data_IF_576944150304
#
_entry.id   IF_576944150304
#
_cell.length_a   1.000
_cell.length_b   1.000
_cell.length_c   1.000
_cell.angle_alpha   90.00
_cell.angle_beta   90.00
_cell.angle_gamma   90.00
#
_symmetry.space_group_name_H-M   'P 1'
#
loop_
_entity.id
_entity.type
_entity.pdbx_description
1 polymer ?
#
# COMPACT_ATOMS: atom_id res chain seq x y z
N UNK A 1 21.65 13.50 8.08
CA UNK A 1 23.07 14.09 7.33
C UNK A 1 22.02 15.31 7.51
N UNK A 2 22.76 16.07 8.33
CA UNK A 2 22.13 17.85 8.11
C UNK A 2 22.12 18.29 6.49
N UNK A 3 21.24 19.47 6.56
CA UNK A 3 21.39 20.11 5.14
C UNK A 3 23.35 20.87 5.23
N UNK A 4 23.85 21.49 6.05
CA UNK A 4 25.33 21.57 6.04
C UNK A 4 25.94 20.11 5.36
N UNK A 5 25.84 19.11 6.17
CA UNK A 5 26.51 17.98 5.93
C UNK A 5 26.52 17.59 4.17
N UNK A 6 25.00 17.77 3.84
CA UNK A 6 24.68 17.59 2.51
C UNK A 6 25.68 18.04 1.75
N UNK A 7 25.33 19.78 1.56
CA UNK A 7 26.07 20.09 0.65
C UNK A 7 28.09 20.53 1.00
N UNK A 8 28.46 20.25 1.78
CA UNK A 8 29.65 19.70 2.50
C UNK A 8 30.17 18.50 1.25
N UNK A 9 29.12 17.53 1.05
CA UNK A 9 29.28 16.28 0.75
C UNK A 9 28.94 16.25 -0.89
N UNK A 10 28.78 17.28 -1.08
CA UNK A 10 28.16 17.32 -2.71
C UNK A 10 29.75 17.66 -3.51
N UNK A 11 31.07 17.88 -2.96
CA UNK A 11 32.29 17.81 -3.35
C UNK A 11 32.99 16.69 -3.16
N UNK A 12 32.48 15.48 -3.05
CA UNK A 12 33.06 14.25 -2.26
C UNK A 12 32.50 13.16 -3.91
N UNK A 13 33.57 12.79 -4.32
CA UNK A 13 33.93 11.54 -5.27
C UNK A 13 32.72 10.16 -4.14
N UNK A 14 31.85 9.73 -5.47
CA UNK A 14 31.21 9.10 -5.02
C UNK A 14 31.91 7.30 -5.44
N UNK A 15 31.73 6.26 -4.49
CA UNK A 15 32.54 5.00 -4.45
C UNK A 15 32.20 4.49 -6.05
N UNK A 16 32.77 3.35 -6.28
CA UNK A 16 32.77 2.72 -7.58
C UNK A 16 31.11 1.98 -7.30
N UNK A 17 31.19 1.46 -5.80
CA UNK A 17 29.99 0.61 -5.52
C UNK A 17 28.79 1.70 -5.46
N UNK A 18 28.53 2.85 -5.28
CA UNK A 18 27.63 3.75 -5.60
C UNK A 18 27.32 4.02 -6.70
N UNK A 19 28.67 4.72 -7.55
CA UNK A 19 28.54 4.61 -8.83
C UNK A 19 27.48 3.18 -9.71
N UNK A 20 28.22 2.52 -9.49
CA UNK A 20 27.48 1.30 -10.24
C UNK A 20 25.97 1.28 -9.49
N UNK A 21 25.81 1.06 -8.24
CA UNK A 21 24.39 0.95 -7.67
C UNK A 21 23.48 2.17 -8.61
N UNK A 22 23.70 3.20 -8.44
CA UNK A 22 23.39 4.44 -8.88
C UNK A 22 22.44 3.96 -10.23
N UNK A 23 23.80 3.43 -11.02
CA UNK A 23 23.77 3.37 -12.90
C UNK A 23 22.50 1.85 -12.61
N UNK A 24 22.41 1.07 -12.36
CA UNK A 24 21.56 0.21 -11.98
C UNK A 24 20.18 0.62 -11.50
N UNK A 25 20.09 1.43 -10.72
CA UNK A 25 18.71 1.70 -10.23
C UNK A 25 18.29 3.03 -11.13
N UNK A 26 19.27 3.40 -12.06
CA UNK A 26 18.61 4.50 -13.35
C UNK A 26 18.10 3.65 -13.98
N UNK A 27 18.92 2.51 -14.64
CA UNK A 27 18.72 1.74 -15.99
C UNK A 27 17.52 1.10 -15.69
N UNK A 28 16.94 0.40 -14.72
CA UNK A 28 15.38 0.33 -14.04
C UNK A 28 14.70 1.14 -14.40
N UNK A 29 15.05 2.46 -13.88
CA UNK A 29 13.98 3.45 -13.98
C UNK A 29 13.39 3.82 -15.42
N UNK A 30 15.02 3.52 -16.07
CA UNK A 30 14.68 4.19 -17.59
C UNK A 30 14.05 3.09 -18.72
N UNK A 31 13.95 1.69 -17.72
CA UNK A 31 13.12 0.42 -18.46
C UNK A 31 11.39 0.66 -18.15
N UNK A 32 11.20 2.07 -17.64
CA UNK A 32 10.03 2.55 -16.62
C UNK A 32 9.52 1.62 -15.71
N UNK A 33 10.47 0.96 -15.11
CA UNK A 33 10.10 0.76 -13.40
C UNK A 33 9.62 1.70 -12.27
N UNK A 34 9.02 1.42 -11.66
CA UNK A 34 7.94 2.60 -11.15
C UNK A 34 9.19 2.66 -9.71
N UNK A 35 9.70 4.30 -9.66
CA UNK A 35 9.93 4.42 -8.25
C UNK A 35 10.15 3.87 -7.07
N UNK A 36 8.21 3.36 -6.51
CA UNK A 36 8.52 3.19 -5.19
C UNK A 36 8.50 1.27 -5.27
N UNK A 37 8.73 0.34 -6.59
CA UNK A 37 9.34 -0.31 -6.66
C UNK A 37 10.89 -0.95 -6.64
N UNK A 38 11.47 0.42 -6.97
CA UNK A 38 12.80 0.74 -7.18
C UNK A 38 13.83 0.60 -5.91
N UNK A 39 12.79 1.24 -5.02
CA UNK A 39 13.06 1.97 -3.61
C UNK A 39 12.82 0.26 -2.83
N UNK A 40 11.78 -0.20 -2.93
CA UNK A 40 11.11 -0.96 -2.07
C UNK A 40 9.84 -0.59 -1.18
N UNK A 41 9.79 1.23 -0.93
CA UNK A 41 8.90 1.67 0.10
C UNK A 41 7.81 2.92 -0.85
N UNK A 42 6.70 3.23 0.09
CA UNK A 42 6.20 4.33 -0.28
C UNK A 42 5.64 5.00 0.83
N UNK A 43 5.47 6.20 0.58
CA UNK A 43 4.51 7.10 1.65
C UNK A 43 2.94 6.68 1.75
N UNK A 44 1.93 6.19 2.26
CA UNK A 44 1.02 7.11 2.17
C UNK A 44 0.19 7.43 3.50
N UNK A 45 -0.68 8.67 3.74
CA UNK A 45 -1.15 9.24 4.42
C UNK A 45 -0.41 9.17 6.22
N UNK A 46 1.07 9.62 5.54
CA UNK A 46 1.69 10.22 6.79
C UNK A 46 2.67 8.77 6.83
N UNK A 47 2.18 7.48 6.78
CA UNK A 47 2.68 6.17 6.78
C UNK A 47 4.04 5.47 6.06
N UNK A 48 4.75 5.16 6.45
CA UNK A 48 5.62 4.60 5.96
C UNK A 48 5.47 2.87 5.56
N UNK A 49 4.91 2.64 4.36
CA UNK A 49 4.81 1.17 3.33
C UNK A 49 5.99 0.88 3.10
N UNK A 50 6.01 -0.68 3.09
CA UNK A 50 6.94 -1.50 2.30
C UNK A 50 5.92 -1.96 1.32
N UNK A 51 6.86 -1.64 -0.18
CA UNK A 51 6.31 -1.79 -1.44
C UNK A 51 6.76 -2.55 -2.00
N UNK A 52 6.19 -3.85 -2.95
CA UNK A 52 6.64 -4.56 -4.14
C UNK A 52 5.44 -5.07 -5.04
N UNK A 53 6.08 -5.77 -6.41
CA UNK A 53 5.13 -5.91 -7.33
C UNK A 53 3.70 -6.57 -6.64
N UNK A 54 4.04 -7.34 -5.71
CA UNK A 54 3.15 -7.82 -5.51
C UNK A 54 1.39 -6.92 -4.89
N UNK A 55 1.93 -5.75 -4.93
CA UNK A 55 0.88 -5.02 -4.31
C UNK A 55 0.72 -3.88 -5.06
N UNK A 56 -0.51 -3.02 -5.66
CA UNK A 56 -0.36 -1.81 -6.46
C UNK A 56 0.03 -1.16 -5.58
N UNK A 57 0.81 0.41 -6.44
CA UNK A 57 1.93 1.63 -5.40
C UNK A 57 0.22 2.27 -5.14
N UNK A 58 0.14 2.96 -3.78
CA UNK A 58 -0.58 3.66 -2.95
C UNK A 58 -0.99 4.67 -4.19
N UNK A 59 -2.01 5.50 -4.58
CA UNK A 59 -2.29 6.63 -5.14
C UNK A 59 -2.36 7.52 -4.31
N UNK A 60 -2.05 8.79 -5.00
CA UNK A 60 -2.88 10.10 -4.10
C UNK A 60 -4.50 9.93 -3.69
N UNK A 61 -5.00 9.57 -4.83
CA UNK A 61 -6.56 9.86 -4.91
C UNK A 61 -7.55 8.81 -4.08
N UNK A 62 -6.77 7.52 -3.38
CA UNK A 62 -6.68 6.84 -2.28
C UNK A 62 -6.69 7.57 -0.80
N UNK A 63 -6.03 8.30 -0.69
CA UNK A 63 -5.96 8.74 0.58
C UNK A 63 -7.73 9.47 0.72
N UNK A 64 -8.52 10.17 -0.03
CA UNK A 64 -9.68 10.64 0.24
C UNK A 64 -10.74 9.16 0.44
N UNK A 65 -10.33 8.10 0.19
CA UNK A 65 -11.30 6.99 0.56
C UNK A 65 -10.38 6.14 2.30
N UNK A 66 -9.17 7.18 2.46
CA UNK A 66 -8.90 7.02 3.62
C UNK A 66 -9.39 7.59 4.89
N UNK A 67 -9.26 9.53 4.70
CA UNK A 67 -9.85 10.30 5.18
C UNK A 67 -11.37 10.06 5.16
N UNK A 68 -12.16 9.48 4.36
CA UNK A 68 -13.98 9.10 4.49
C UNK A 68 -13.62 7.94 5.44
N UNK A 69 -13.13 7.07 5.77
CA UNK A 69 -13.13 5.82 6.03
C UNK A 69 -12.25 6.21 8.07
N UNK A 70 -11.29 6.80 7.82
CA UNK A 70 -11.31 7.81 9.03
C UNK A 70 -12.42 8.03 9.78
N UNK A 71 -13.26 8.86 9.46
CA UNK A 71 -14.25 9.87 9.83
C UNK A 71 -15.16 8.81 9.77
N UNK A 72 -15.58 7.86 9.62
CA UNK A 72 -16.46 7.11 9.69
C UNK A 72 -16.53 6.29 11.17
N UNK A 73 -15.24 5.87 11.02
CA UNK A 73 -14.91 5.15 12.11
C UNK A 73 -14.91 5.32 13.41
N UNK A 74 -14.33 7.02 13.46
CA UNK A 74 -14.62 8.09 14.52
C UNK A 74 -15.96 8.25 14.75
N UNK A 75 -17.27 8.57 13.81
CA UNK A 75 -18.37 8.44 13.99
C UNK A 75 -19.08 7.04 14.82
N UNK A 76 -18.26 6.13 14.84
CA UNK A 76 -19.07 4.52 14.82
C UNK A 76 -18.57 4.58 16.17
N UNK A 77 -17.38 5.31 16.83
CA UNK A 77 -17.25 5.29 18.49
C UNK A 77 -16.25 4.10 18.61
N UNK A 78 -15.98 3.99 19.82
CA UNK A 78 -14.95 3.03 20.80
C UNK A 78 -15.56 1.61 20.36
N UNK A 79 -13.92 0.93 19.90
CA UNK A 79 -14.02 -0.34 19.34
C UNK A 79 -14.82 -0.85 17.99
N UNK A 80 -14.80 0.45 16.86
CA UNK A 80 -15.32 -0.04 16.15
C UNK A 80 -14.47 -0.77 14.61
N UNK A 81 -15.28 -1.68 14.21
CA UNK A 81 -14.61 -2.87 13.26
C UNK A 81 -14.63 -2.45 11.96
N UNK A 82 -13.34 -2.12 11.47
CA UNK A 82 -13.28 -1.94 9.84
C UNK A 82 -12.60 -2.76 8.98
N UNK A 83 -13.63 -2.75 8.06
CA UNK A 83 -12.95 -3.87 6.72
C UNK A 83 -12.30 -2.94 5.35
N UNK A 84 -11.17 -3.06 5.31
CA UNK A 84 -10.63 -2.70 4.02
C UNK A 84 -10.10 -3.91 3.20
N UNK A 85 -11.31 -4.29 2.41
CA UNK A 85 -10.96 -5.32 1.54
C UNK A 85 -10.47 -4.73 0.51
N UNK A 86 -9.66 -6.00 -0.71
CA UNK A 86 -8.95 -5.43 -1.93
C UNK A 86 -7.74 -4.52 -1.00
N UNK A 87 -7.19 -4.89 -0.03
CA UNK A 87 -6.18 -4.25 0.76
C UNK A 87 -4.76 -3.86 0.32
N UNK A 88 -4.55 -4.41 -0.47
CA UNK A 88 -3.31 -4.53 -1.53
C UNK A 88 -1.89 -4.67 -0.50
N UNK A 89 -1.47 -3.06 -0.41
CA UNK A 89 -0.26 -2.93 0.81
C UNK A 89 -0.70 -2.58 1.87
N UNK A 90 -2.50 -2.71 2.27
CA UNK A 90 -3.09 -2.27 3.40
C UNK A 90 -2.82 -0.98 3.94
N UNK A 91 -2.65 0.26 2.96
CA UNK A 91 -2.53 1.66 3.23
C UNK A 91 -4.01 2.44 3.75
N UNK A 92 -5.14 1.78 3.35
CA UNK A 92 -5.98 2.47 3.27
C UNK A 92 -6.62 2.03 5.46
N UNK A 93 -6.53 0.71 5.27
CA UNK A 93 -7.06 0.07 6.27
C UNK A 93 -5.50 0.49 7.74
N UNK A 94 -4.85 0.14 7.36
CA UNK A 94 -3.34 1.06 8.39
C UNK A 94 -3.59 3.08 8.36
N UNK A 95 -4.04 3.48 7.58
CA UNK A 95 -4.10 4.73 7.85
C UNK A 95 -5.12 5.21 8.53
N UNK A 96 -6.54 4.39 8.81
CA UNK A 96 -7.85 4.35 9.66
C UNK A 96 -7.35 3.59 10.99
N UNK A 97 -6.62 2.43 10.87
CA UNK A 97 -5.89 2.65 12.45
C UNK A 97 -4.83 3.03 13.38
N UNK A 98 -4.12 3.80 12.55
CA UNK A 98 -2.97 4.86 12.88
C UNK A 98 -3.77 6.56 13.51
N UNK A 99 -5.19 6.74 12.66
CA UNK A 99 -5.57 8.28 13.07
C UNK A 99 -7.37 7.56 13.90
N UNK A 100 -7.43 6.13 14.12
CA UNK A 100 -8.63 5.90 14.88
C UNK A 100 -7.98 4.79 16.25
N UNK A 101 -7.82 4.98 16.78
CA UNK A 101 -6.61 4.39 18.25
C UNK A 101 -7.68 3.32 18.74
N UNK A 102 -8.75 3.26 18.70
CA UNK A 102 -9.52 2.41 19.42
C UNK A 102 -10.54 1.66 18.66
N UNK A 103 -10.29 1.45 17.24
CA UNK A 103 -11.03 0.74 16.43
C UNK A 103 -10.14 -0.61 16.35
N UNK A 104 -10.47 -1.48 15.57
CA UNK A 104 -10.12 -2.84 15.58
C UNK A 104 -10.21 -3.13 13.70
N UNK A 105 -9.16 -3.19 12.64
CA UNK A 105 -9.03 -3.37 11.48
C UNK A 105 -8.60 -4.89 10.72
N UNK A 106 -9.62 -5.30 10.15
CA UNK A 106 -9.22 -6.74 8.88
C UNK A 106 -8.87 -6.05 7.68
N UNK A 107 -7.85 -6.40 7.23
CA UNK A 107 -7.33 -6.02 5.97
C UNK A 107 -7.51 -7.46 4.93
N UNK A 108 -8.42 -7.34 4.18
CA UNK A 108 -8.92 -8.63 3.30
C UNK A 108 -8.48 -8.60 2.28
N UNK A 109 -7.35 -9.36 1.23
CA UNK A 109 -7.03 -9.68 0.03
C UNK A 109 -7.00 -10.74 -0.88
N UNK A 110 -7.63 -11.21 -1.75
CA UNK A 110 -7.24 -12.09 -2.09
C UNK A 110 -5.93 -12.53 -2.39
N UNK A 111 -5.20 -12.16 -3.19
CA UNK A 111 -3.55 -12.05 -2.69
C UNK A 111 -2.99 -12.45 -1.79
N UNK A 112 -2.20 -13.55 -1.75
CA UNK A 112 -1.41 -14.22 -0.80
C UNK A 112 0.12 -12.95 -0.48
N UNK A 113 0.63 -12.89 -1.78
CA UNK A 113 1.90 -12.08 -2.13
C UNK A 113 0.77 -10.52 -0.86
N UNK A 114 -0.13 -9.82 -1.52
CA UNK A 114 -0.37 -8.57 -0.83
C UNK A 114 -0.02 -8.90 0.69
N UNK A 115 -1.09 -10.01 1.05
CA UNK A 115 -1.26 -10.34 2.67
C UNK A 115 -0.03 -10.55 3.01
N UNK A 116 1.28 -10.99 2.25
CA UNK A 116 2.63 -10.74 3.15
C UNK A 116 3.03 -9.77 3.07
N UNK A 117 2.81 -8.92 2.25
CA UNK A 117 3.23 -7.31 2.30
C UNK A 117 2.34 -6.43 3.45
N UNK A 118 0.94 -6.39 3.42
CA UNK A 118 -0.02 -6.00 4.69
C UNK A 118 1.04 -6.41 6.04
N UNK A 119 1.39 -7.80 6.22
CA UNK A 119 1.91 -8.17 7.90
C UNK A 119 2.87 -7.72 8.06
N UNK A 120 3.74 -7.61 6.67
CA UNK A 120 4.87 -6.54 7.23
C UNK A 120 4.64 -4.98 7.38
N UNK A 121 3.70 -4.14 6.54
CA UNK A 121 3.35 -3.40 7.02
C UNK A 121 2.74 -3.19 8.13
N UNK A 122 1.71 -3.90 8.29
CA UNK A 122 1.26 -4.11 10.10
C UNK A 122 2.25 -4.06 11.27
N UNK A 123 3.63 -4.59 11.02
CA UNK A 123 4.66 -4.99 12.04
C UNK A 123 5.05 -3.36 11.27
N UNK A 124 6.08 -2.93 10.65
CA UNK A 124 6.44 -1.78 10.62
C UNK A 124 5.86 -0.48 11.56
N UNK A 125 4.92 -0.56 11.04
CA UNK A 125 3.50 0.54 11.53
C UNK A 125 3.16 0.15 13.10
N UNK A 126 4.24 -1.13 13.83
CA UNK A 126 3.62 -1.50 15.26
C UNK A 126 2.16 -1.44 15.49
N UNK A 127 1.23 -1.99 14.33
CA UNK A 127 -0.18 -1.99 14.90
C UNK A 127 -0.98 -3.54 15.00
N UNK A 128 0.05 -3.82 15.35
CA UNK A 128 -0.31 -5.77 15.25
C UNK A 128 -1.40 -6.01 16.49
N UNK A 129 -1.46 -5.07 17.55
CA UNK A 129 -2.69 -5.02 18.78
C UNK A 129 -4.20 -5.23 18.02
N UNK A 130 -4.40 -4.40 16.60
CA UNK A 130 -5.07 -3.81 16.22
C UNK A 130 -5.52 -4.49 15.28
N UNK A 131 -4.67 -4.60 14.34
CA UNK A 131 -4.88 -4.74 12.85
C UNK A 131 -4.54 -6.65 12.58
N UNK A 132 -5.57 -7.16 11.68
CA UNK A 132 -5.24 -8.69 11.51
C UNK A 132 -5.36 -8.44 9.86
N UNK A 133 -4.95 -9.42 9.27
CA UNK A 133 -5.37 -9.62 7.68
C UNK A 133 -5.37 -11.01 7.56
N UNK A 134 -6.47 -11.48 6.74
CA UNK A 134 -7.30 -12.34 6.35
C UNK A 134 -7.08 -12.37 4.56
N UNK A 135 -7.22 -13.86 3.94
CA UNK A 135 -7.19 -14.34 2.87
C UNK A 135 -8.87 -13.96 2.30
N UNK A 136 -9.20 -13.30 1.53
CA UNK A 136 -10.58 -13.07 1.12
C UNK A 136 -10.95 -13.07 -0.35
N UNK A 137 -11.87 -13.75 -0.97
CA UNK A 137 -12.60 -13.50 -2.22
C UNK A 137 -13.41 -12.50 -2.05
N UNK A 138 -13.56 -11.19 -2.61
CA UNK A 138 -14.89 -10.05 -2.49
C UNK A 138 -15.67 -10.47 -3.53
N UNK A 139 -15.83 -11.61 -4.55
CA UNK A 139 -16.81 -12.52 -5.19
C UNK A 139 -17.43 -13.19 -4.99
N UNK A 140 -16.96 -14.07 -3.44
CA UNK A 140 -17.87 -14.74 -2.80
C UNK A 140 -17.96 -14.75 -1.27
N UNK A 141 -19.06 -15.71 -0.98
CA UNK A 141 -19.85 -15.15 0.14
C UNK A 141 -18.58 -15.08 1.55
N UNK A 142 -18.98 -14.49 2.14
CA UNK A 142 -17.80 -13.58 3.26
C UNK A 142 -17.87 -15.42 4.11
N UNK A 143 -16.80 -15.24 4.59
CA UNK A 143 -16.66 -15.94 6.16
C UNK A 143 -17.26 -15.46 7.37
N UNK A 144 -18.27 -16.03 7.97
CA UNK A 144 -18.39 -15.43 9.45
C UNK A 144 -17.41 -14.69 10.26
N UNK A 145 -16.14 -14.81 10.05
CA UNK A 145 -15.28 -13.73 10.89
C UNK A 145 -15.27 -12.41 10.10
N UNK A 146 -15.60 -12.61 8.53
CA UNK A 146 -15.94 -11.39 8.34
C UNK A 146 -17.04 -10.47 7.83
N UNK A 147 -17.97 -10.75 8.94
CA UNK A 147 -19.17 -10.08 9.24
C UNK A 147 -19.28 -9.33 10.49
N UNK A 148 -19.88 -8.12 10.76
CA UNK A 148 -20.35 -6.66 11.51
C UNK A 148 -19.24 -6.17 11.33
N UNK A 149 -18.79 -5.52 10.39
CA UNK A 149 -18.34 -4.11 10.76
C UNK A 149 -18.80 -2.78 10.25
N UNK A 150 -18.85 -2.07 10.88
CA UNK A 150 -19.52 -0.19 11.20
C UNK A 150 -18.46 0.81 10.07
N UNK A 151 -17.73 -0.09 9.29
CA UNK A 151 -16.80 0.52 7.97
C UNK A 151 -16.22 -0.39 7.26
N UNK A 152 -17.28 -0.64 6.21
CA UNK A 152 -15.94 -1.02 5.17
C UNK A 152 -15.62 0.11 4.17
N UNK A 153 -14.12 -0.05 3.58
CA UNK A 153 -13.51 0.63 3.13
C UNK A 153 -13.00 -0.65 1.62
N UNK A 154 -13.19 0.07 0.87
CA UNK A 154 -12.77 -1.31 -0.77
C UNK A 154 -11.80 0.16 -1.88
N UNK A 155 -10.51 -0.35 -2.16
CA UNK A 155 -10.28 0.44 -3.72
C UNK A 155 -10.46 -1.06 -4.36
N UNK A 156 -11.30 -1.79 -5.03
CA UNK A 156 -11.48 -3.21 -6.06
C UNK A 156 -10.69 -2.59 -7.00
N UNK A 157 -9.94 -3.54 -7.68
CA UNK A 157 -9.94 -4.12 -9.42
C UNK A 157 -10.96 -3.25 -10.15
N UNK A 158 -10.78 -1.67 -10.92
CA UNK A 158 -12.02 -1.53 -11.77
C UNK A 158 -11.91 -0.71 -13.21
N UNK A 159 -10.67 -1.13 -13.57
CA UNK A 159 -9.70 -1.22 -15.10
C UNK A 159 -10.90 -2.60 -15.70
N UNK A 160 -11.65 -1.99 -17.24
CA UNK A 160 -12.06 -3.12 -18.13
C UNK A 160 -10.72 -3.64 -18.74
N UNK A 161 -10.82 -4.94 -18.88
CA UNK A 161 -9.88 -6.00 -19.53
C UNK A 161 -9.61 -5.40 -20.46
N UNK A 162 -10.09 -5.03 -20.86
CA UNK A 162 -9.77 -4.60 -22.82
C UNK A 162 -8.99 -3.36 -22.76
N UNK A 163 -9.01 -2.73 -21.68
CA UNK A 163 -8.18 -1.29 -21.47
C UNK A 163 -7.05 -1.23 -20.67
N UNK A 164 -6.38 -2.56 -20.37
CA UNK A 164 -5.48 -2.82 -19.75
C UNK A 164 -4.35 -2.58 -20.65
N UNK A 165 -4.28 -2.96 -21.95
CA UNK A 165 -3.07 -2.63 -22.60
C UNK A 165 -2.68 -1.38 -23.41
N UNK A 166 -4.19 -0.46 -22.57
CA UNK A 166 -3.72 0.74 -23.03
C UNK A 166 -2.90 1.78 -22.15
N UNK A 167 -2.80 1.33 -20.51
CA UNK A 167 -2.37 1.65 -19.73
C UNK A 167 -0.65 1.92 -19.95
N UNK A 168 -0.19 3.34 -19.23
CA UNK A 168 1.04 3.73 -19.32
C UNK A 168 1.87 2.40 -18.73
N UNK A 169 3.28 1.91 -19.22
CA UNK A 169 4.18 0.84 -19.53
C UNK A 169 4.60 1.13 -17.91
N UNK A 170 4.86 1.73 -17.15
CA UNK A 170 5.13 1.60 -15.57
C UNK A 170 4.14 0.97 -15.06
N UNK A 171 2.74 1.01 -15.25
CA UNK A 171 1.60 0.28 -14.64
C UNK A 171 1.64 -1.01 -15.02
N UNK A 172 1.29 -0.92 -16.40
CA UNK A 172 0.84 -2.52 -17.29
C UNK A 172 1.97 -3.84 -17.14
N UNK A 173 3.08 -2.82 -17.08
CA UNK A 173 4.20 -4.28 -16.83
C UNK A 173 4.78 -4.73 -15.96
N UNK A 174 4.43 -3.33 -14.57
CA UNK A 174 4.98 -3.97 -13.42
C UNK A 174 3.83 -4.20 -12.39
N UNK A 175 3.05 -3.10 -12.53
CA UNK A 175 1.82 -3.48 -11.54
C UNK A 175 0.86 -4.85 -11.58
N UNK A 176 0.63 -5.69 -10.14
CA UNK A 176 -0.09 -6.90 -10.33
C UNK A 176 -1.09 -6.65 -11.40
N UNK A 177 -1.75 -7.31 -12.24
CA UNK A 177 -2.92 -7.46 -13.11
C UNK A 177 -4.06 -7.78 -12.07
N UNK A 178 -4.15 -8.72 -11.03
CA UNK A 178 -5.25 -8.84 -10.26
C UNK A 178 -5.36 -7.72 -9.37
N UNK A 179 -4.86 -6.69 -9.39
CA UNK A 179 -5.08 -5.76 -9.12
C UNK A 179 -5.62 -4.07 -9.58
N UNK A 180 -5.81 -4.64 -11.06
CA UNK A 180 -5.98 -3.46 -12.06
C UNK A 180 -7.00 -4.02 -12.43
N UNK A 181 -7.24 -5.26 -12.82
CA UNK A 181 -8.36 -6.07 -14.03
C UNK A 181 -9.87 -6.22 -13.42
N UNK A 182 -10.62 -5.40 -13.33
CA UNK A 182 -11.83 -5.55 -12.75
C UNK A 182 -13.45 -5.76 -13.73
#
# INVERSE_FOLDING_TARGET
KTREQFFRDLTLYASKEVEDRVEELTRRRLSGEPVAYIIGEWEFYGLPLDISREVLIPRSDTEVLAERAILLTRAAGDGARVLDLCAGSGCVGLAVAANAPDCRVVLADLSEGALRICKQNVRRNQLNARVTCVQADAMTAPASALWDFDVIACNPPYIPHGDLANLDVSVRDYEPWGALDG
#
